data_IF_989689257958
#
_entry.id   IF_989689257958
#
_cell.length_a   1.000
_cell.length_b   1.000
_cell.length_c   1.000
_cell.angle_alpha   90.00
_cell.angle_beta   90.00
_cell.angle_gamma   90.00
#
_symmetry.space_group_name_H-M   'P 1'
#
loop_
_entity.id
_entity.type
_entity.pdbx_description
1 polymer ?
#
# COMPACT_ATOMS: atom_id res chain seq x y z
N UNK A 1 3.69 4.39 10.21
CA UNK A 1 3.37 3.98 9.12
C UNK A 1 2.02 4.03 8.78
N UNK A 2 1.44 4.23 7.69
CA UNK A 2 -0.02 4.70 7.35
C UNK A 2 -0.64 3.21 6.95
N UNK A 3 -2.39 2.64 7.31
CA UNK A 3 -2.59 1.74 6.87
C UNK A 3 -2.64 1.35 5.47
N UNK A 4 -2.67 0.11 5.03
CA UNK A 4 -3.15 0.00 3.69
C UNK A 4 -3.17 -1.56 3.22
N UNK A 5 -3.76 -2.05 4.19
CA UNK A 5 -4.60 -3.25 4.25
C UNK A 5 -5.45 -3.85 3.10
N UNK A 6 -5.88 -2.34 2.73
CA UNK A 6 -7.09 -3.18 1.50
C UNK A 6 -7.09 -1.02 1.17
N UNK A 7 -6.69 -1.11 -0.24
CA UNK A 7 -5.90 -0.12 -1.39
C UNK A 7 -7.08 0.04 -2.35
N UNK A 8 -8.44 0.85 -2.23
CA UNK A 8 -9.72 1.39 -2.76
C UNK A 8 -9.27 1.77 -4.09
N UNK A 9 -9.85 1.39 -5.57
CA UNK A 9 -9.31 2.24 -7.02
C UNK A 9 -10.66 2.91 -6.54
N UNK A 10 -10.95 4.27 -6.64
CA UNK A 10 -12.29 5.15 -7.48
C UNK A 10 -11.91 5.61 -8.36
N UNK A 11 -12.71 5.77 -9.14
CA UNK A 11 -12.87 6.25 -10.36
C UNK A 11 -13.25 7.84 -10.33
N UNK A 12 -11.75 8.94 -11.16
CA UNK A 12 -12.28 10.30 -10.50
C UNK A 12 -13.57 10.65 -11.35
N UNK A 13 -13.87 10.48 -12.63
CA UNK A 13 -15.00 10.64 -13.68
C UNK A 13 -16.36 10.14 -12.85
N UNK A 14 -16.79 9.51 -11.72
CA UNK A 14 -17.26 8.62 -10.86
C UNK A 14 -18.02 9.44 -9.49
N UNK A 15 -18.52 10.65 -9.61
CA UNK A 15 -18.76 11.61 -8.24
C UNK A 15 -19.63 10.60 -7.24
N UNK A 16 -20.26 9.50 -7.58
CA UNK A 16 -21.54 9.00 -6.76
C UNK A 16 -20.33 7.97 -6.28
N UNK A 17 -18.87 7.83 -7.10
CA UNK A 17 -18.51 6.36 -6.69
C UNK A 17 -17.74 7.07 -5.54
N UNK A 18 -16.82 8.30 -5.85
CA UNK A 18 -16.45 9.29 -4.72
C UNK A 18 -17.12 9.07 -3.30
N UNK A 19 -18.32 9.65 -3.30
CA UNK A 19 -19.09 10.18 -2.69
C UNK A 19 -18.90 8.56 -1.45
N UNK A 20 -19.04 7.19 -1.99
CA UNK A 20 -19.92 5.85 -1.30
C UNK A 20 -18.47 5.78 -1.01
N UNK A 21 -17.40 5.64 -1.49
CA UNK A 21 -16.14 5.42 -0.91
C UNK A 21 -15.08 5.94 0.49
N UNK A 22 -15.94 7.34 0.87
CA UNK A 22 -15.93 7.86 2.06
C UNK A 22 -16.06 6.82 3.36
N UNK A 23 -17.39 6.21 3.16
CA UNK A 23 -18.43 5.37 4.09
C UNK A 23 -17.93 4.35 4.05
N UNK A 24 -16.68 3.87 3.26
CA UNK A 24 -16.04 2.35 3.36
C UNK A 24 -15.19 1.83 4.24
N UNK A 25 -14.94 0.56 4.89
CA UNK A 25 -14.13 0.59 6.15
C UNK A 25 -13.01 0.22 5.05
N UNK A 26 -12.20 0.96 3.61
CA UNK A 26 -10.95 1.17 3.25
C UNK A 26 -10.17 1.40 4.42
N UNK A 27 -8.46 1.27 4.28
CA UNK A 27 -7.32 1.69 5.28
C UNK A 27 -7.21 2.75 3.85
N UNK A 28 -6.87 2.77 2.70
CA UNK A 28 -7.03 3.68 1.52
C UNK A 28 -7.34 3.43 0.45
N UNK A 29 -7.79 4.74 0.46
CA UNK A 29 -8.66 4.73 -0.98
C UNK A 29 -7.73 5.82 -1.94
N UNK A 30 -7.52 5.30 -3.72
CA UNK A 30 -6.53 6.01 -4.61
C UNK A 30 -7.87 6.40 -5.68
N UNK A 31 -8.32 8.01 -5.36
CA UNK A 31 -9.13 8.91 -6.44
C UNK A 31 -7.98 8.51 -7.63
N UNK A 32 -8.91 7.62 -8.83
CA UNK A 32 -8.23 7.47 -10.30
C UNK A 32 -8.21 8.68 -11.14
N UNK A 33 -7.45 8.95 -12.02
CA UNK A 33 -6.82 10.00 -13.06
C UNK A 33 -6.92 8.94 -13.90
N UNK A 34 -6.27 7.91 -14.26
CA UNK A 34 -6.11 7.08 -15.41
C UNK A 34 -7.03 6.06 -15.63
N UNK A 35 -6.45 4.89 -16.24
CA UNK A 35 -6.88 3.90 -16.55
C UNK A 35 -8.24 3.77 -16.20
N UNK A 36 -9.04 3.95 -15.25
CA UNK A 36 -10.45 4.20 -15.68
C UNK A 36 -11.24 5.50 -15.40
N UNK A 37 -10.54 6.08 -16.13
CA UNK A 37 -10.78 7.10 -16.39
C UNK A 37 -10.42 7.60 -18.07
N UNK A 38 -11.98 7.64 -19.12
CA UNK A 38 -11.73 7.68 -20.64
C UNK A 38 -10.98 9.12 -21.13
N UNK A 39 -10.36 9.35 -21.69
CA UNK A 39 -9.37 10.88 -22.39
C UNK A 39 -9.92 12.22 -21.78
N UNK A 40 -11.28 12.23 -22.92
CA UNK A 40 -12.44 12.79 -23.14
C UNK A 40 -12.87 13.54 -21.48
N UNK A 41 -12.58 12.55 -20.16
CA UNK A 41 -13.35 12.65 -18.92
C UNK A 41 -12.49 13.13 -18.18
N UNK A 42 -11.05 13.20 -18.34
CA UNK A 42 -9.75 13.39 -17.37
C UNK A 42 -10.03 14.91 -16.55
N UNK A 43 -10.17 16.14 -17.68
CA UNK A 43 -10.18 17.05 -17.02
C UNK A 43 -11.25 17.14 -15.79
N UNK A 44 -12.75 16.79 -16.08
CA UNK A 44 -13.58 16.71 -15.62
C UNK A 44 -13.46 15.50 -14.46
N UNK A 45 -13.02 14.64 -14.65
CA UNK A 45 -12.22 13.71 -13.37
C UNK A 45 -11.40 14.28 -12.42
N UNK A 46 -10.48 15.09 -12.82
CA UNK A 46 -9.79 16.10 -11.78
C UNK A 46 -10.66 16.89 -11.04
N UNK A 47 -11.51 17.48 -12.07
CA UNK A 47 -12.60 18.44 -10.87
C UNK A 47 -13.36 18.37 -10.22
N UNK A 48 -13.76 16.53 -10.52
CA UNK A 48 -14.66 15.99 -9.50
C UNK A 48 -13.29 15.47 -7.98
N UNK A 49 -12.33 15.35 -8.13
CA UNK A 49 -11.53 14.49 -7.68
C UNK A 49 -10.78 15.56 -6.17
N UNK A 50 -10.78 16.65 -7.00
CA UNK A 50 -10.62 18.61 -6.08
C UNK A 50 -11.80 18.67 -4.96
N UNK A 51 -12.85 18.34 -5.99
CA UNK A 51 -14.15 19.10 -5.68
C UNK A 51 -14.71 17.65 -3.75
N UNK A 52 -13.94 16.24 -4.32
CA UNK A 52 -14.75 15.14 -3.05
C UNK A 52 -13.47 15.33 -2.11
N UNK A 53 -12.26 15.55 -2.13
CA UNK A 53 -11.32 15.83 -1.53
C UNK A 53 -11.50 16.76 -0.64
N UNK A 54 -11.74 18.57 -1.13
CA UNK A 54 -12.72 19.40 -0.47
C UNK A 54 -13.92 19.44 0.77
N UNK A 55 -14.39 18.38 -0.31
CA UNK A 55 -15.94 18.54 0.47
C UNK A 55 -16.50 17.13 1.02
N UNK A 56 -15.75 16.27 1.07
CA UNK A 56 -15.96 14.77 1.43
C UNK A 56 -15.14 14.74 3.07
N UNK A 57 -15.96 13.37 3.41
CA UNK A 57 -14.82 13.38 4.95
C UNK A 57 -14.47 12.15 4.84
N UNK A 58 -12.94 12.03 4.91
CA UNK A 58 -11.94 10.82 4.30
C UNK A 58 -11.40 10.28 5.60
N UNK A 59 -11.94 10.68 7.08
CA UNK A 59 -11.14 11.09 8.37
C UNK A 59 -10.56 9.04 8.63
N UNK A 60 -9.77 8.90 8.62
CA UNK A 60 -9.51 7.33 9.43
C UNK A 60 -8.90 6.71 8.15
N UNK A 61 -8.33 7.50 6.70
CA UNK A 61 -8.22 6.99 5.96
C UNK A 61 -6.52 7.18 5.10
N UNK A 62 -5.87 6.80 4.74
CA UNK A 62 -5.25 7.31 3.56
C UNK A 62 -5.65 7.49 2.14
N UNK A 63 -5.39 9.02 2.24
CA UNK A 63 -6.03 9.28 0.54
C UNK A 63 -4.96 9.84 -0.10
N UNK A 64 -5.38 8.86 -1.25
CA UNK A 64 -4.69 9.06 -2.68
C UNK A 64 -4.98 9.26 -3.88
N UNK A 65 -4.26 10.27 -4.95
CA UNK A 65 -4.28 10.48 -6.27
C UNK A 65 -3.88 9.39 -7.00
N UNK A 66 -4.39 8.89 -7.68
CA UNK A 66 -3.47 7.94 -8.77
C UNK A 66 -3.03 8.91 -10.53
N UNK A 67 -2.43 9.62 -10.56
CA UNK A 67 -2.28 10.42 -11.63
C UNK A 67 -1.74 10.24 -12.77
N UNK A 68 -2.20 10.75 -14.06
CA UNK A 68 -1.96 9.41 -15.43
C UNK A 68 -0.38 9.67 -15.56
N UNK A 69 -0.22 9.00 -16.07
CA UNK A 69 1.22 8.26 -16.87
C UNK A 69 1.85 8.99 -17.17
N UNK A 70 2.95 9.66 -16.64
CA UNK A 70 4.27 10.57 -16.79
C UNK A 70 4.60 11.30 -18.21
N UNK A 71 4.26 9.84 -19.46
CA UNK A 71 4.37 9.80 -20.79
C UNK A 71 3.52 10.75 -21.49
N UNK A 72 2.23 10.99 -20.65
CA UNK A 72 1.12 11.91 -21.66
C UNK A 72 1.06 13.29 -20.80
N UNK A 73 0.21 13.74 -21.83
CA UNK A 73 0.04 14.92 -21.90
C UNK A 73 -1.01 15.92 -20.19
N UNK A 74 -1.55 14.81 -19.57
CA UNK A 74 -2.14 14.93 -18.61
C UNK A 74 -1.26 15.30 -17.30
N UNK A 75 -0.27 15.01 -16.52
CA UNK A 75 -0.16 13.91 -15.75
C UNK A 75 0.76 15.54 -14.95
N UNK A 76 1.49 16.20 -15.39
CA UNK A 76 1.88 17.40 -15.32
C UNK A 76 0.67 18.35 -14.45
N UNK A 77 -0.74 18.42 -14.81
CA UNK A 77 -2.05 19.24 -14.49
C UNK A 77 -2.44 18.69 -13.58
N UNK A 78 -2.69 17.29 -13.43
CA UNK A 78 -2.96 16.19 -12.67
C UNK A 78 -2.51 16.88 -11.37
N UNK A 79 -1.43 16.60 -11.38
CA UNK A 79 -0.38 16.92 -9.94
C UNK A 79 -0.37 18.55 -9.85
N UNK A 80 -0.56 19.15 -10.38
CA UNK A 80 -0.53 20.88 -10.21
C UNK A 80 -1.83 20.97 -9.24
N UNK A 81 -2.87 20.56 -10.29
CA UNK A 81 -4.02 21.02 -10.25
C UNK A 81 -4.96 20.39 -8.92
N UNK A 82 -4.78 19.06 -8.50
CA UNK A 82 -5.06 18.69 -7.28
C UNK A 82 -4.59 19.11 -6.05
N UNK A 83 -2.77 19.18 -6.23
CA UNK A 83 -2.48 19.74 -4.90
C UNK A 83 -2.40 20.81 -4.61
N UNK A 84 -2.13 22.24 -5.54
CA UNK A 84 -3.20 23.16 -5.25
C UNK A 84 -4.20 23.58 -5.38
N UNK A 85 -5.32 22.45 -5.17
CA UNK A 85 -6.62 22.87 -5.06
C UNK A 85 -7.34 21.86 -3.65
N UNK A 86 -6.47 20.61 -3.21
CA UNK A 86 -6.56 20.41 -2.21
C UNK A 86 -5.58 19.50 -1.54
N UNK A 87 -4.12 19.69 -1.79
CA UNK A 87 -2.85 19.08 -1.01
C UNK A 87 -2.96 18.70 0.12
N UNK A 88 -3.74 19.70 1.61
CA UNK A 88 -3.62 19.80 2.64
C UNK A 88 -4.77 18.52 3.02
N UNK A 89 -5.29 18.45 1.74
CA UNK A 89 -6.06 16.85 2.31
C UNK A 89 -5.91 15.74 1.67
N UNK A 90 -4.76 15.20 0.86
CA UNK A 90 -3.74 14.48 0.56
C UNK A 90 -3.11 13.98 0.95
N UNK A 91 -2.77 12.66 1.52
CA UNK A 91 -1.31 11.65 2.07
C UNK A 91 -0.58 11.64 0.85
N UNK A 92 -1.13 11.16 -0.56
CA UNK A 92 0.27 10.53 -1.11
C UNK A 92 -0.37 10.78 -2.86
N UNK A 93 0.57 11.38 -3.41
CA UNK A 93 0.22 11.24 -5.36
C UNK A 93 0.73 9.60 -5.74
N UNK A 94 0.12 8.83 -6.06
CA UNK A 94 0.38 7.78 -7.13
C UNK A 94 0.98 7.65 -8.43
N UNK A 95 2.23 7.12 -9.08
CA UNK A 95 2.48 7.37 -10.21
C UNK A 95 2.79 6.21 -10.63
N UNK A 96 1.77 6.21 -11.89
CA UNK A 96 1.68 4.49 -12.49
C UNK A 96 3.05 4.59 -13.21
N UNK A 97 3.30 3.28 -13.75
CA UNK A 97 3.92 3.03 -14.89
C UNK A 97 5.55 3.71 -14.46
N UNK A 98 5.91 3.24 -13.71
CA UNK A 98 7.26 3.83 -13.11
C UNK A 98 8.09 2.97 -13.70
N UNK A 99 9.24 3.33 -14.85
CA UNK A 99 10.28 2.39 -15.38
C UNK A 99 11.85 3.06 -14.92
N UNK A 100 11.75 3.93 -14.49
CA UNK A 100 13.09 4.64 -13.85
C UNK A 100 12.78 5.70 -12.75
N UNK A 101 13.93 5.62 -11.72
CA UNK A 101 14.57 6.61 -10.56
C UNK A 101 13.92 8.19 -10.96
N UNK A 102 14.19 8.90 -11.94
CA UNK A 102 14.04 9.94 -12.34
C UNK A 102 12.43 10.41 -12.72
N UNK A 103 11.79 9.36 -12.69
CA UNK A 103 10.20 9.67 -12.77
C UNK A 103 9.72 9.78 -11.63
N UNK A 104 10.49 9.56 -10.62
CA UNK A 104 9.89 9.55 -8.91
C UNK A 104 10.52 11.06 -8.43
N UNK A 105 11.78 10.96 -9.16
CA UNK A 105 12.59 12.38 -8.79
C UNK A 105 11.75 13.72 -9.33
N UNK A 106 11.44 13.25 -10.79
CA UNK A 106 10.79 14.38 -10.99
C UNK A 106 9.01 14.65 -10.83
N UNK A 107 8.35 14.05 -9.95
CA UNK A 107 7.64 13.75 -9.10
C UNK A 107 7.79 14.51 -7.77
N UNK A 108 9.07 14.07 -7.29
CA UNK A 108 9.20 15.01 -6.03
C UNK A 108 9.78 16.40 -5.94
N UNK A 109 10.18 16.93 -7.09
CA UNK A 109 10.77 17.80 -7.04
C UNK A 109 9.18 18.91 -7.51
N UNK A 110 8.44 18.23 -8.21
CA UNK A 110 7.44 19.07 -8.79
C UNK A 110 6.33 19.73 -7.36
N UNK A 111 6.18 18.38 -6.59
CA UNK A 111 5.71 18.43 -4.87
C UNK A 111 6.29 19.47 -4.49
N UNK A 112 7.69 19.54 -4.37
CA UNK A 112 8.37 20.48 -3.34
C UNK A 112 8.16 21.51 -3.73
N UNK A 113 8.00 22.05 -5.20
CA UNK A 113 7.97 23.72 -5.53
C UNK A 113 6.46 23.95 -5.50
N UNK A 114 5.11 23.14 -5.60
CA UNK A 114 3.43 22.98 -5.36
C UNK A 114 4.36 23.34 -3.88
N UNK A 115 4.08 22.72 -3.27
CA UNK A 115 4.19 22.77 -1.51
C UNK A 115 5.04 23.81 -0.92
N UNK A 116 5.89 24.62 -1.67
CA UNK A 116 6.36 25.25 -1.15
C UNK A 116 5.22 26.79 -1.59
N UNK A 117 5.15 26.58 -3.01
CA UNK A 117 3.67 27.52 -3.29
C UNK A 117 2.39 27.83 -2.76
N UNK A 118 2.35 26.96 -1.88
CA UNK A 118 0.92 26.40 -1.38
C UNK A 118 1.11 27.09 0.19
N UNK A 119 2.28 26.95 0.38
CA UNK A 119 2.47 27.26 1.84
C UNK A 119 1.71 25.75 2.81
N UNK A 120 2.08 24.32 2.12
CA UNK A 120 2.29 23.15 2.56
C UNK A 120 3.17 23.06 3.04
N UNK A 121 3.92 22.14 4.15
CA UNK A 121 5.13 21.44 4.66
C UNK A 121 5.73 20.87 3.66
N UNK A 122 6.83 21.18 3.25
CA UNK A 122 7.63 21.10 2.27
C UNK A 122 7.92 18.58 2.89
N UNK A 123 8.00 18.09 2.03
CA UNK A 123 8.19 16.71 2.22
C UNK A 123 6.21 16.53 2.80
N UNK A 124 5.47 17.01 3.05
CA UNK A 124 4.21 15.95 3.68
C UNK A 124 3.27 14.86 2.70
N UNK A 125 3.55 15.49 1.41
CA UNK A 125 2.49 14.57 0.25
C UNK A 125 4.19 13.33 -0.03
N UNK A 126 3.48 12.22 0.51
CA UNK A 126 4.17 10.45 -0.36
C UNK A 126 3.86 10.75 -1.33
N UNK A 127 4.65 9.51 -2.18
CA UNK A 127 4.90 8.97 -3.18
C UNK A 127 4.54 7.16 -3.46
N UNK A 128 4.11 7.02 -4.21
CA UNK A 128 3.31 5.28 -4.43
C UNK A 128 4.25 5.31 -5.61
N UNK A 129 4.97 4.38 -5.89
CA UNK A 129 5.08 4.02 -7.01
C UNK A 129 4.56 2.54 -7.60
N UNK A 130 3.91 2.35 -9.13
CA UNK A 130 3.12 1.66 -9.53
C UNK A 130 4.43 0.95 -10.61
N UNK A 131 5.01 -0.71 -10.10
CA UNK A 131 5.89 -1.17 -10.62
C UNK A 131 4.90 -2.08 -11.43
N UNK A 132 4.90 -1.89 -12.99
CA UNK A 132 4.21 -2.68 -13.91
C UNK A 132 4.65 -2.93 -15.21
N UNK A 133 6.08 -2.40 -15.48
CA UNK A 133 6.44 -3.43 -16.30
C UNK A 133 7.87 -4.03 -16.31
N UNK A 134 8.01 -5.11 -17.12
CA UNK A 134 9.62 -5.31 -17.27
C UNK A 134 10.73 -4.28 -16.67
N UNK A 135 10.65 -3.18 -17.49
CA UNK A 135 11.85 -2.42 -17.01
C UNK A 135 11.56 -1.58 -15.73
N UNK A 136 10.45 -1.44 -15.38
CA UNK A 136 10.20 -1.03 -13.88
C UNK A 136 10.42 -1.92 -12.86
N UNK A 137 10.73 -3.38 -12.89
CA UNK A 137 10.81 -4.12 -12.40
C UNK A 137 12.15 -4.62 -12.17
N UNK A 138 13.34 -4.07 -13.51
CA UNK A 138 14.53 -4.57 -13.17
C UNK A 138 15.21 -3.44 -12.57
N UNK A 139 14.34 -1.92 -12.98
CA UNK A 139 14.92 -0.98 -12.21
C UNK A 139 14.59 -0.59 -10.56
N UNK A 140 13.69 -1.39 -10.23
CA UNK A 140 12.76 -1.65 -8.77
C UNK A 140 14.09 -0.86 -7.23
N UNK A 141 14.83 -1.23 -7.75
CA UNK A 141 15.87 -0.79 -6.61
C UNK A 141 16.04 0.75 -6.58
N UNK A 142 16.75 1.07 -8.04
CA UNK A 142 17.11 2.37 -8.07
C UNK A 142 15.47 3.20 -7.74
N UNK A 143 14.74 2.78 -8.11
CA UNK A 143 13.45 3.48 -8.11
C UNK A 143 13.05 3.85 -6.76
N UNK A 144 12.97 2.16 -6.06
CA UNK A 144 13.06 2.55 -4.26
C UNK A 144 13.50 2.94 -3.50
N UNK A 145 14.69 3.68 -3.85
CA UNK A 145 15.82 4.58 -3.48
C UNK A 145 15.72 5.88 -4.01
N UNK A 146 14.86 6.46 -4.56
CA UNK A 146 14.60 7.59 -5.76
C UNK A 146 14.84 8.86 -4.95
N UNK A 147 13.56 8.53 -3.81
CA UNK A 147 13.19 9.57 -3.36
C UNK A 147 12.83 9.50 -1.39
N UNK A 148 13.17 10.44 -0.71
CA UNK A 148 12.52 10.03 0.70
C UNK A 148 11.18 10.86 0.85
N UNK A 149 10.22 10.79 -0.03
CA UNK A 149 8.60 11.07 -0.15
C UNK A 149 8.05 9.39 -0.39
N UNK A 150 9.00 8.55 -0.99
CA UNK A 150 8.29 7.51 -1.19
C UNK A 150 8.20 6.63 -0.16
N UNK A 151 6.80 6.19 -0.68
CA UNK A 151 6.43 5.12 0.94
C UNK A 151 5.94 4.16 0.34
N UNK A 152 5.57 3.82 -0.85
CA UNK A 152 5.14 2.43 -1.29
C UNK A 152 5.70 2.06 -2.82
N UNK A 153 6.24 0.81 -2.96
CA UNK A 153 5.97 -0.15 -3.99
C UNK A 153 4.62 -0.73 -4.50
N UNK A 154 3.65 -0.34 -5.77
CA UNK A 154 2.15 -0.86 -5.74
C UNK A 154 2.88 -1.98 -7.17
N UNK A 155 2.59 -3.10 -6.99
CA UNK A 155 2.53 -4.15 -8.18
C UNK A 155 1.49 -4.20 -9.33
N UNK A 156 1.35 -3.67 -10.44
CA UNK A 156 0.43 -3.66 -11.29
C UNK A 156 -0.12 -4.73 -12.22
N UNK A 157 -0.52 -5.90 -12.05
CA UNK A 157 -0.28 -6.87 -12.78
C UNK A 157 -0.88 -6.77 -14.26
N UNK A 158 -1.77 -5.97 -14.11
CA UNK A 158 -2.26 -5.78 -15.93
C UNK A 158 -1.35 -5.59 -17.19
N UNK A 159 -1.07 -4.08 -16.88
CA UNK A 159 0.27 -3.84 -17.86
C UNK A 159 1.40 -4.86 -17.42
N UNK A 160 1.96 -5.06 -16.39
CA UNK A 160 3.02 -6.21 -16.12
C UNK A 160 2.64 -7.35 -17.19
N UNK A 161 1.78 -7.82 -16.55
CA UNK A 161 1.26 -9.06 -17.46
C UNK A 161 1.72 -8.57 -19.42
N UNK A 162 1.02 -7.82 -19.57
CA UNK A 162 1.28 -7.35 -21.08
C UNK A 162 2.68 -7.05 -21.65
N UNK A 163 3.47 -6.39 -20.26
CA UNK A 163 4.71 -5.94 -21.04
C UNK A 163 5.46 -7.29 -21.25
N UNK A 164 5.31 -8.34 -20.33
CA UNK A 164 6.08 -9.64 -20.38
C UNK A 164 5.72 -10.80 -21.16
N UNK A 165 4.46 -10.73 -21.64
CA UNK A 165 3.82 -11.28 -22.78
C UNK A 165 3.29 -12.79 -22.27
N UNK A 166 2.65 -12.54 -20.85
CA UNK A 166 2.35 -13.57 -20.28
C UNK A 166 1.13 -14.21 -20.77
N UNK A 167 0.89 -15.18 -21.31
CA UNK A 167 -0.28 -15.80 -21.79
C UNK A 167 -1.55 -16.20 -21.29
N UNK A 168 -2.21 -14.94 -20.89
CA UNK A 168 -3.62 -15.24 -19.70
C UNK A 168 -4.12 -13.76 -20.39
N UNK A 169 -5.64 -13.43 -20.41
CA UNK A 169 -6.51 -12.33 -20.25
C UNK A 169 -7.16 -12.47 -18.89
N UNK A 170 -7.14 -12.86 -17.56
CA UNK A 170 -7.09 -12.93 -16.61
C UNK A 170 -6.32 -12.39 -15.72
N UNK A 171 -6.60 -10.92 -15.09
CA UNK A 171 -5.53 -10.77 -14.04
C UNK A 171 -5.90 -10.94 -12.90
N UNK A 172 -4.80 -11.80 -12.26
CA UNK A 172 -4.61 -12.26 -10.63
C UNK A 172 -4.68 -13.31 -10.64
N UNK A 173 -4.86 -14.29 -11.49
CA UNK A 173 -5.01 -15.89 -11.98
C UNK A 173 -3.97 -16.71 -12.50
N UNK A 174 -3.17 -17.87 -12.16
CA UNK A 174 -1.95 -18.28 -12.32
C UNK A 174 -2.61 -18.58 -14.22
N UNK A 175 -1.72 -18.24 -14.64
CA UNK A 175 -1.57 -18.34 -16.35
C UNK A 175 -1.71 -19.85 -16.59
N UNK A 176 -2.86 -20.19 -17.89
CA UNK A 176 -2.92 -21.80 -18.21
C UNK A 176 -2.02 -22.41 -18.35
N UNK A 177 -1.71 -23.50 -18.42
CA UNK A 177 -0.36 -24.27 -18.78
C UNK A 177 0.84 -23.77 -17.84
N UNK A 178 1.14 -23.20 -17.08
CA UNK A 178 2.00 -23.59 -15.92
C UNK A 178 0.88 -23.85 -14.85
N UNK A 179 1.28 -25.13 -14.58
CA UNK A 179 0.25 -25.97 -13.42
C UNK A 179 1.49 -25.75 -12.45
N UNK A 180 2.70 -26.41 -12.35
CA UNK A 180 3.14 -26.22 -11.01
C UNK A 180 4.29 -24.64 -11.02
N UNK A 181 3.95 -24.52 -9.73
CA UNK A 181 4.66 -23.00 -9.16
C UNK A 181 3.41 -22.06 -9.18
N UNK A 182 4.25 -20.94 -9.01
CA UNK A 182 3.40 -19.22 -9.04
C UNK A 182 4.37 -18.72 -10.12
N UNK A 183 3.60 -18.53 -10.78
CA UNK A 183 4.11 -17.53 -11.96
C UNK A 183 4.60 -15.71 -11.77
N UNK A 184 3.88 -15.27 -10.45
CA UNK A 184 3.66 -14.06 -9.86
C UNK A 184 5.20 -13.73 -8.36
N UNK A 185 5.38 -15.49 -8.13
CA UNK A 185 6.68 -15.38 -7.07
C UNK A 185 7.83 -14.94 -6.96
N UNK A 186 8.29 -14.53 -8.04
CA UNK A 186 9.93 -13.93 -8.17
C UNK A 186 9.25 -12.58 -8.92
N UNK A 187 8.45 -11.76 -9.34
CA UNK A 187 7.75 -10.55 -9.11
C UNK A 187 7.45 -10.13 -7.93
N UNK A 188 6.72 -10.82 -7.29
CA UNK A 188 5.89 -10.21 -5.62
C UNK A 188 7.63 -10.29 -4.98
N UNK A 189 8.39 -11.65 -5.02
CA UNK A 189 9.53 -10.96 -3.99
C UNK A 189 10.58 -10.23 -3.94
N UNK A 190 10.74 -9.67 -5.63
CA UNK A 190 11.68 -8.80 -6.14
C UNK A 190 11.50 -7.43 -5.63
N UNK A 191 9.75 -7.06 -5.98
CA UNK A 191 9.34 -6.08 -5.03
C UNK A 191 9.28 -5.61 -3.75
N UNK A 192 8.89 -6.81 -3.03
CA UNK A 192 9.35 -6.89 -2.10
C UNK A 192 10.62 -6.25 -1.36
N UNK A 193 11.38 -7.23 -1.66
CA UNK A 193 13.08 -7.25 -1.56
C UNK A 193 13.61 -5.44 -1.60
N UNK A 194 12.68 -5.20 -2.54
CA UNK A 194 12.73 -3.57 -2.92
C UNK A 194 12.80 -2.53 -1.99
N UNK A 195 11.28 -2.91 -1.88
CA UNK A 195 10.70 -2.27 -0.59
C UNK A 195 10.79 -2.50 0.54
N UNK A 196 11.55 -3.31 1.29
CA UNK A 196 11.79 -3.59 2.01
C UNK A 196 13.08 -2.77 2.76
N UNK A 197 14.47 -3.01 1.74
CA UNK A 197 15.82 -2.09 1.58
C UNK A 197 15.39 -1.11 1.56
N UNK A 198 14.28 -0.45 1.79
CA UNK A 198 14.41 1.53 1.77
C UNK A 198 12.86 1.53 2.34
N UNK A 199 13.07 0.46 3.35
CA UNK A 199 11.82 0.67 4.52
C UNK A 199 10.42 1.31 4.16
N UNK A 200 10.22 0.75 2.43
CA UNK A 200 8.86 1.10 1.98
C UNK A 200 7.89 -0.06 2.33
N UNK A 201 6.23 0.37 1.80
CA UNK A 201 5.42 -1.01 2.32
C UNK A 201 5.58 -1.00 0.55
N UNK A 202 4.95 -2.60 0.82
CA UNK A 202 4.84 -3.70 -0.78
C UNK A 202 3.19 -3.93 -0.73
N UNK A 203 2.59 -3.11 -1.60
CA UNK A 203 0.90 -3.63 -2.22
C UNK A 203 0.96 -4.36 -3.28
N UNK A 204 -0.02 -5.41 -3.31
CA UNK A 204 -0.29 -6.13 -3.88
C UNK A 204 -1.68 -5.53 -4.91
N UNK A 205 -1.79 -5.71 -6.45
CA UNK A 205 -2.59 -4.99 -7.70
C UNK A 205 -3.63 -5.69 -7.31
N UNK A 206 -4.77 -5.43 -8.77
CA UNK A 206 -6.16 -5.16 -8.62
C UNK A 206 -6.10 -7.30 -8.93
N UNK A 207 -7.50 -7.76 -8.78
CA UNK A 207 -8.02 -9.22 -9.05
C UNK A 207 -9.55 -8.56 -9.73
N UNK A 208 -9.43 -9.03 -10.71
CA UNK A 208 -10.14 -8.38 -11.48
C UNK A 208 -11.38 -9.35 -11.73
N UNK A 209 -11.94 -10.29 -10.70
CA UNK A 209 -13.03 -11.02 -11.09
C UNK A 209 -13.57 -10.79 -9.63
N UNK A 210 -14.69 -10.05 -9.82
CA UNK A 210 -14.66 -9.62 -8.88
C UNK A 210 -16.37 -9.95 -8.05
N UNK A 211 -16.15 -11.07 -8.44
CA UNK A 211 -17.76 -11.93 -8.08
C UNK A 211 -16.93 -13.03 -7.55
N UNK A 212 -15.48 -13.10 -7.49
CA UNK A 212 -15.11 -14.96 -6.99
C UNK A 212 -14.16 -13.98 -6.21
N UNK A 213 -15.35 -14.29 -4.61
CA UNK A 213 -14.22 -13.90 -3.53
C UNK A 213 -13.47 -14.78 -3.01
N UNK A 214 -13.88 -16.13 -3.45
CA UNK A 214 -12.07 -16.89 -3.16
C UNK A 214 -11.23 -17.15 -3.79
N UNK A 215 -11.52 -16.74 -4.86
CA UNK A 215 -10.14 -16.31 -5.51
C UNK A 215 -9.80 -15.50 -5.21
N UNK A 216 -10.13 -13.92 -4.94
CA UNK A 216 -9.46 -12.79 -4.23
C UNK A 216 -9.19 -13.44 -2.59
N UNK A 217 -9.62 -13.76 -1.86
CA UNK A 217 -8.99 -14.25 -0.75
C UNK A 217 -7.43 -15.01 -0.81
N UNK A 218 -8.20 -16.30 -1.72
CA UNK A 218 -6.85 -17.13 -1.85
C UNK A 218 -4.93 -16.29 -2.77
N UNK A 219 -5.43 -15.54 -3.55
CA UNK A 219 -4.09 -14.58 -3.87
C UNK A 219 -3.77 -13.34 -2.65
N UNK A 220 -4.99 -12.69 -2.15
CA UNK A 220 -4.33 -11.98 -1.01
C UNK A 220 -3.54 -12.64 0.25
N UNK A 221 -3.88 -14.28 0.27
CA UNK A 221 -3.20 -14.46 1.65
C UNK A 221 -2.22 -15.04 0.99
N UNK A 222 -1.85 -15.12 -0.46
CA UNK A 222 -0.49 -15.42 -0.71
C UNK A 222 0.61 -14.27 -0.87
N UNK A 223 -0.17 -13.47 -1.03
CA UNK A 223 0.94 -12.21 -1.07
C UNK A 223 1.17 -11.71 0.16
N UNK A 224 0.12 -11.68 1.18
CA UNK A 224 0.13 -11.53 2.70
C UNK A 224 1.15 -12.27 3.21
N UNK A 225 1.15 -13.89 2.84
CA UNK A 225 2.18 -14.69 3.36
C UNK A 225 3.66 -14.71 3.27
N UNK A 226 3.94 -13.60 1.84
CA UNK A 226 5.37 -13.22 1.30
C UNK A 226 5.50 -12.43 2.25
N UNK A 227 4.91 -11.43 3.10
CA UNK A 227 5.11 -10.05 3.74
C UNK A 227 4.52 -8.96 2.90
N UNK A 228 3.74 -8.88 2.22
CA UNK A 228 3.19 -7.17 1.75
C UNK A 228 2.05 -6.84 2.55
N UNK A 229 1.83 -5.37 2.43
CA UNK A 229 1.08 -4.83 3.34
C UNK A 229 -0.31 -4.86 3.31
N UNK A 230 -0.66 -5.03 2.13
CA UNK A 230 -2.09 -4.97 1.22
C UNK A 230 -2.42 -5.45 0.12
N UNK A 231 -3.25 -5.18 -0.15
CA UNK A 231 -3.79 -5.41 -1.77
C UNK A 231 -4.63 -4.48 -2.42
N UNK A 232 -4.66 -4.07 -3.68
CA UNK A 232 -5.74 -3.10 -4.45
C UNK A 232 -6.95 -3.87 -4.38
N UNK A 233 -8.57 -3.48 -4.20
CA UNK A 233 -9.45 -3.78 -4.11
C UNK A 233 -10.37 -2.82 -5.25
N UNK A 234 -11.11 -3.74 -5.85
CA UNK A 234 -11.75 -2.98 -7.32
C UNK A 234 -13.52 -2.50 -6.37
N UNK A 235 -14.41 -3.47 -5.45
CA UNK A 235 -14.90 -3.75 -5.70
C UNK A 235 -15.75 -3.84 -3.70
N UNK A 236 -16.00 -2.91 -3.58
CA UNK A 236 -16.47 -2.96 -1.61
C UNK A 236 -16.68 -4.35 -1.34
N UNK A 237 -16.82 -5.14 -2.57
CA UNK A 237 -17.10 -6.65 -1.42
C UNK A 237 -15.62 -7.35 -1.29
N UNK A 238 -15.01 -6.83 -2.00
CA UNK A 238 -13.44 -7.35 -1.23
C UNK A 238 -12.69 -6.64 0.33
N UNK A 239 -13.05 -5.66 0.17
CA UNK A 239 -12.55 -4.50 0.90
C UNK A 239 -12.27 -5.46 2.38
N UNK A 240 -13.52 -6.02 3.01
CA UNK A 240 -13.95 -6.85 4.07
C UNK A 240 -12.49 -8.15 4.02
N UNK A 241 -12.93 -8.86 2.92
CA UNK A 241 -11.86 -9.66 2.53
C UNK A 241 -10.08 -9.16 2.89
N UNK A 242 -9.84 -8.22 2.11
CA UNK A 242 -8.39 -7.61 2.34
C UNK A 242 -8.26 -6.90 3.65
N UNK A 243 -9.13 -6.29 4.64
CA UNK A 243 -8.96 -6.31 5.68
C UNK A 243 -8.26 -7.58 6.64
N UNK A 244 -9.37 -8.81 6.27
CA UNK A 244 -9.06 -9.90 7.20
C UNK A 244 -7.70 -10.52 6.67
N UNK A 245 -7.58 -10.51 5.78
CA UNK A 245 -6.04 -11.18 5.56
C UNK A 245 -5.08 -10.44 5.52
N UNK A 246 -4.87 -9.24 5.70
CA UNK A 246 -3.83 -8.18 5.86
C UNK A 246 -3.89 -7.94 7.54
N UNK A 247 -5.05 -8.38 8.09
CA UNK A 247 -4.86 -7.94 9.64
C UNK A 247 -4.04 -8.71 9.77
N UNK A 248 -2.72 -9.18 11.53
CA UNK A 248 -2.70 -10.01 12.15
C UNK A 248 -3.78 -10.67 12.82
N UNK A 249 -3.89 -12.09 13.20
CA UNK A 249 -4.62 -12.90 14.29
C UNK A 249 -4.72 -12.34 15.46
N UNK A 250 -5.79 -11.83 16.17
CA UNK A 250 -5.85 -11.60 17.59
C UNK A 250 -4.87 -12.30 18.60
N UNK A 251 -4.67 -13.70 18.48
CA UNK A 251 -3.76 -14.57 19.26
C UNK A 251 -2.02 -13.66 18.68
N UNK A 252 -1.83 -13.39 17.62
CA UNK A 252 -0.51 -13.13 16.97
C UNK A 252 -0.50 -11.64 17.68
N UNK A 253 -1.30 -11.13 17.46
CA UNK A 253 -1.30 -9.61 18.23
C UNK A 253 -1.18 -9.75 19.34
N UNK A 254 -1.75 -9.91 20.56
CA UNK A 254 -1.61 -10.53 21.70
C UNK A 254 -0.35 -11.21 21.93
N UNK A 255 0.35 -12.34 21.37
CA UNK A 255 1.64 -12.77 21.64
C UNK A 255 2.59 -11.76 21.35
N UNK A 256 2.50 -11.51 19.82
CA UNK A 256 3.86 -9.75 20.18
C UNK A 256 3.45 -8.44 20.95
N UNK A 257 2.29 -8.51 21.22
CA UNK A 257 2.23 -7.39 22.65
C UNK A 257 2.91 -8.20 23.38
N UNK A 258 2.34 -9.24 24.11
CA UNK A 258 3.08 -10.07 25.28
C UNK A 258 4.50 -10.06 25.15
N UNK A 259 5.38 -10.33 24.14
CA UNK A 259 7.10 -10.56 23.49
C UNK A 259 7.65 -9.67 23.74
N UNK A 260 6.85 -7.85 23.46
CA UNK A 260 7.50 -6.40 23.67
C UNK A 260 7.35 -6.11 25.06
N UNK A 261 6.34 -6.21 25.62
CA UNK A 261 5.77 -6.04 27.07
C UNK A 261 7.61 -6.83 28.32
N UNK A 262 7.38 -8.14 27.68
CA UNK A 262 8.24 -8.95 28.23
C UNK A 262 9.73 -9.23 28.29
N UNK A 263 9.90 -8.06 26.71
CA UNK A 263 11.47 -7.88 26.69
C UNK A 263 11.94 -6.77 27.45
N UNK A 264 11.50 -5.46 27.05
CA UNK A 264 11.46 -4.92 27.61
C UNK A 264 11.63 -4.71 28.93
N UNK A 265 10.82 -5.36 30.03
CA UNK A 265 10.87 -5.79 31.35
C UNK A 265 12.62 -6.50 31.73
N UNK A 266 12.70 -7.38 30.74
CA UNK A 266 14.06 -8.24 30.89
C UNK A 266 15.34 -8.00 30.45
N UNK A 267 15.49 -7.06 29.61
CA UNK A 267 16.65 -5.80 29.18
C UNK A 267 16.99 -5.02 30.01
N UNK A 268 15.60 -4.38 30.93
CA UNK A 268 15.68 -2.87 31.34
C UNK A 268 15.72 -3.06 33.06
N UNK A 269 14.97 -3.99 33.60
CA UNK A 269 15.15 -4.47 34.67
C UNK A 269 16.44 -5.55 35.01
N UNK A 270 16.30 -6.56 34.55
CA UNK A 270 16.81 -8.16 34.97
C UNK A 270 18.28 -8.03 33.59
N UNK A 271 18.24 -7.01 33.13
CA UNK A 271 19.51 -6.50 31.97
C UNK A 271 20.20 -8.14 31.47
N UNK A 272 18.97 -8.97 30.68
CA UNK A 272 19.55 -10.32 29.93
C UNK A 272 18.79 -10.12 28.53
N UNK A 273 19.56 -9.70 27.71
CA UNK A 273 19.11 -10.54 26.74
C UNK A 273 18.58 -11.28 25.36
N UNK A 274 18.75 -12.26 26.07
CA UNK A 274 18.03 -13.23 25.95
C UNK A 274 17.00 -14.16 27.28
N UNK A 275 16.01 -14.58 27.45
CA UNK A 275 14.96 -14.83 27.93
C UNK A 275 14.12 -16.03 27.65
N UNK A 276 13.36 -16.72 28.80
CA UNK A 276 12.05 -17.31 28.40
C UNK A 276 11.01 -16.78 28.37
N UNK A 277 9.88 -16.62 27.49
CA UNK A 277 8.85 -16.38 27.89
C UNK A 277 7.77 -17.51 27.61
N UNK A 278 7.46 -18.12 28.91
CA UNK A 278 6.65 -19.38 28.64
C UNK A 278 7.57 -20.77 28.04
N UNK A 279 7.52 -21.48 27.17
CA UNK A 279 8.07 -22.51 26.62
C UNK A 279 9.25 -21.73 25.11
N UNK A 280 8.99 -20.68 24.97
CA UNK A 280 10.19 -19.82 23.76
C UNK A 280 11.00 -18.89 24.05
N UNK A 281 12.11 -18.99 23.55
CA UNK A 281 13.35 -18.11 23.91
C UNK A 281 13.17 -16.70 23.51
N UNK A 282 12.97 -15.51 23.14
CA UNK A 282 12.39 -14.19 22.64
C UNK A 282 14.26 -14.09 23.12
N UNK A 283 14.22 -12.83 22.36
CA UNK A 283 15.73 -11.99 21.81
C UNK A 283 14.79 -10.97 21.33
N UNK A 284 16.17 -10.02 20.60
CA UNK A 284 16.11 -9.26 19.81
C UNK A 284 15.82 -9.38 18.28
N UNK A 285 15.82 -10.27 17.70
CA UNK A 285 14.92 -11.01 16.82
C UNK A 285 13.27 -10.70 17.25
N UNK A 286 13.17 -11.79 18.32
CA UNK A 286 11.78 -11.88 18.65
C UNK A 286 11.20 -10.64 18.50
N UNK A 287 11.57 -9.76 19.40
CA UNK A 287 11.44 -8.27 19.41
C UNK A 287 10.68 -7.79 17.72
N UNK A 288 11.77 -7.24 17.31
CA UNK A 288 12.09 -6.87 15.46
C UNK A 288 10.70 -7.47 14.57
N UNK A 289 10.18 -9.06 15.06
CA UNK A 289 9.21 -9.74 14.78
C UNK A 289 7.96 -8.67 15.03
N UNK A 290 8.13 -9.31 16.52
CA UNK A 290 6.69 -8.90 17.25
C UNK A 290 6.64 -6.92 16.93
N UNK A 291 7.67 -6.98 17.07
CA UNK A 291 7.17 -5.05 16.22
C UNK A 291 6.75 -4.92 15.25
N UNK A 292 6.49 -5.83 14.29
CA UNK A 292 6.03 -5.85 12.99
C UNK A 292 4.39 -6.36 13.02
N UNK A 293 4.21 -7.14 13.78
CA UNK A 293 2.17 -7.60 13.69
C UNK A 293 2.37 -6.85 14.74
N UNK A 294 3.14 -6.12 16.17
CA UNK A 294 2.13 -5.26 16.84
C UNK A 294 1.88 -3.74 16.29
N UNK A 295 2.98 -3.57 15.70
CA UNK A 295 2.34 -2.28 14.36
C UNK A 295 0.93 -2.38 13.50
N UNK A 296 0.87 -3.67 13.22
CA UNK A 296 -0.04 -4.08 11.89
C UNK A 296 -1.63 -4.30 12.93
N UNK A 297 -1.40 -5.35 13.65
CA UNK A 297 -2.51 -4.94 15.07
C UNK A 297 -2.67 -3.50 15.15
N UNK A 298 -2.28 -3.10 15.91
CA UNK A 298 -2.45 -1.19 16.08
C UNK A 298 -3.24 -0.70 15.50
N UNK A 299 -2.70 -0.70 13.79
CA UNK A 299 -2.81 -0.24 12.74
C UNK A 299 -4.71 -0.32 12.44
N UNK A 300 -4.78 -2.19 12.57
CA UNK A 300 -6.10 -2.85 12.15
C UNK A 300 -6.73 -2.23 13.18
N UNK A 301 -6.69 -1.84 14.31
CA UNK A 301 -7.81 -1.57 15.61
C UNK A 301 -7.79 -2.65 16.64
N UNK A 302 -6.96 -3.59 16.93
CA UNK A 302 -7.39 -4.42 17.92
C UNK A 302 -6.40 -4.38 19.09
N UNK A 303 -7.44 -4.66 20.23
CA UNK A 303 -7.52 -4.25 21.55
C UNK A 303 -6.16 -5.34 21.93
N UNK A 304 -5.85 -5.33 22.93
CA UNK A 304 -5.09 -5.88 23.86
C UNK A 304 -5.62 -6.43 24.65
N UNK A 305 -5.87 -8.37 24.84
CA UNK A 305 -6.72 -9.07 25.35
C UNK A 305 -5.59 -9.72 26.59
N UNK A 306 -4.32 -9.47 26.27
CA UNK A 306 -3.68 -10.10 27.40
C UNK A 306 -2.85 -9.27 27.62
N UNK A 307 -2.08 -9.22 29.03
CA UNK A 307 -0.95 -8.64 29.85
C UNK A 307 0.40 -9.24 30.16
N UNK A 308 1.68 -8.52 30.13
CA UNK A 308 2.86 -9.42 30.49
C UNK A 308 2.61 -9.14 32.29
N UNK A 309 3.02 -10.22 32.68
CA UNK A 309 3.28 -10.11 34.09
C UNK A 309 4.62 -10.30 34.92
N UNK A 310 5.34 -9.43 35.18
CA UNK A 310 6.73 -9.85 35.75
C UNK A 310 7.07 -11.64 36.87
N UNK A 311 7.61 -11.98 36.58
CA UNK A 311 7.78 -12.52 37.23
C UNK A 311 8.12 -12.28 39.14
N UNK A 312 7.23 -13.43 39.81
CA UNK A 312 7.72 -12.36 41.20
C UNK A 312 9.13 -12.70 41.80
N UNK A 313 9.36 -11.90 42.46
CA UNK A 313 11.15 -11.76 43.19
C UNK A 313 11.50 -12.37 43.74
#
# INVERSE_FOLDING_TARGET
>A
MRARRSCLAVPGSNPRFLEKAQGLAADEVFLDLEDSVAPGAKKDARTNIVAALRDGDWAGKTVVVRVNDLTTEWTYRDVIEVVEGAGDRLDCVMLPKVEDASHVTWLDTLLGQIERATGLPEGRIGIEAQIESARGLVAVDEIAGASPRLETLVFGPADFMASIGMRTLVVGQQPPGYDEGDAYHYILMRILMAARAHDLQAIDGPYLQIRDADGFRQVARRAAALGFDGKWVLHPSQVGAANAVFSPSQEDYDHAELILDAYEYYTTVEKRGAVMLGDEMIDEASRKMALVISAKGRAAGLPRTTSFTPPAS
#
